data_IF_122149210164
#
_entry.id   IF_122149210164
#
_cell.length_a   1.000
_cell.length_b   1.000
_cell.length_c   1.000
_cell.angle_alpha   90.00
_cell.angle_beta   90.00
_cell.angle_gamma   90.00
#
_symmetry.space_group_name_H-M   'P 1'
#
loop_
_entity.id
_entity.type
_entity.pdbx_description
1 polymer ?
#
# COMPACT_ATOMS: atom_id res chain seq x y z
N UNK A 1 -7.88 -12.64 18.99
CA UNK A 1 -6.29 -12.75 18.36
C UNK A 1 -7.02 -13.10 16.64
N UNK A 2 -6.32 -12.10 15.79
CA UNK A 2 -6.39 -12.70 14.26
C UNK A 2 -4.95 -13.07 13.95
N UNK A 3 -5.38 -14.86 13.72
CA UNK A 3 -4.47 -15.54 13.12
C UNK A 3 -4.17 -15.41 11.92
N UNK A 4 -3.04 -14.68 11.24
CA UNK A 4 -2.67 -14.76 9.87
C UNK A 4 -1.78 -15.72 9.33
N UNK A 5 -1.79 -16.89 9.36
CA UNK A 5 -1.45 -17.99 8.97
C UNK A 5 -0.61 -17.52 7.69
N UNK A 6 0.66 -17.41 7.69
CA UNK A 6 1.65 -16.47 7.11
C UNK A 6 1.60 -14.87 6.05
N UNK A 7 1.28 -14.42 7.04
CA UNK A 7 1.30 -13.19 6.52
C UNK A 7 2.42 -12.43 5.51
N UNK A 8 2.60 -12.27 4.64
CA UNK A 8 3.18 -11.89 3.70
C UNK A 8 3.57 -9.91 4.08
N UNK A 9 4.03 -9.42 4.64
CA UNK A 9 4.38 -7.87 4.60
C UNK A 9 5.01 -7.69 2.83
N UNK A 10 4.13 -7.20 2.56
CA UNK A 10 4.51 -6.72 0.96
C UNK A 10 5.08 -5.04 1.01
N UNK A 11 6.25 -5.06 1.17
CA UNK A 11 6.87 -3.95 1.45
C UNK A 11 7.11 -2.80 -0.55
N UNK A 12 5.98 -2.63 -0.68
CA UNK A 12 6.50 -1.57 -1.79
C UNK A 12 7.00 -0.31 -2.24
N UNK A 13 7.93 -0.22 -2.01
CA UNK A 13 8.32 1.31 -2.00
C UNK A 13 8.76 1.61 -3.96
N UNK A 14 8.37 2.82 -3.61
CA UNK A 14 8.25 3.30 -5.30
C UNK A 14 9.31 4.40 -5.34
N UNK A 15 10.39 4.40 -6.00
CA UNK A 15 11.47 5.42 -5.78
C UNK A 15 11.23 5.97 -7.39
N UNK A 16 10.73 7.14 -8.01
CA UNK A 16 10.09 7.75 -8.95
C UNK A 16 10.05 9.24 -8.56
N UNK A 17 11.40 9.88 -9.81
CA UNK A 17 10.61 11.59 -9.82
C UNK A 17 9.60 11.68 -11.15
N UNK A 18 8.48 12.93 -10.56
CA UNK A 18 7.64 13.02 -11.54
C UNK A 18 7.85 13.81 -12.63
N UNK A 19 8.64 15.02 -11.90
CA UNK A 19 8.86 15.95 -12.56
C UNK A 19 10.38 16.82 -12.75
N UNK A 20 10.69 17.09 -11.80
CA UNK A 20 12.14 17.22 -11.39
C UNK A 20 12.47 16.58 -10.85
N UNK A 21 14.37 16.57 -11.06
CA UNK A 21 15.48 15.65 -10.22
C UNK A 21 15.30 15.67 -8.76
N UNK A 22 14.60 16.60 -7.95
CA UNK A 22 14.22 17.38 -6.88
C UNK A 22 13.54 16.56 -5.85
N UNK A 23 12.57 15.99 -6.57
CA UNK A 23 10.99 15.17 -5.90
C UNK A 23 11.21 13.35 -5.19
N UNK A 24 12.13 13.46 -4.16
CA UNK A 24 12.26 11.84 -4.36
C UNK A 24 11.12 11.58 -3.42
N UNK A 25 10.42 10.41 -3.97
CA UNK A 25 9.37 9.80 -3.10
C UNK A 25 9.23 8.79 -2.27
N UNK A 26 9.19 8.41 -1.08
CA UNK A 26 8.95 7.26 -0.55
C UNK A 26 7.66 6.49 -0.30
N UNK A 27 7.19 5.41 -1.01
CA UNK A 27 5.87 4.75 -0.64
C UNK A 27 6.36 3.60 0.69
N UNK A 28 5.54 3.54 1.17
CA UNK A 28 5.45 2.33 1.88
C UNK A 28 3.37 1.76 2.12
N UNK A 29 3.64 0.10 1.94
CA UNK A 29 2.18 -0.09 1.95
C UNK A 29 2.18 -1.26 2.47
N UNK A 30 1.29 -1.59 3.15
CA UNK A 30 0.80 -3.05 4.09
C UNK A 30 -0.45 -3.09 4.01
N UNK A 31 -0.70 -4.52 3.45
CA UNK A 31 -2.19 -4.67 3.30
C UNK A 31 -2.24 -6.62 3.38
N UNK A 32 -3.31 -6.88 3.73
CA UNK A 32 -3.71 -8.21 4.63
C UNK A 32 -5.07 -8.87 3.49
N UNK A 33 -4.52 -9.65 2.36
CA UNK A 33 -5.22 -10.60 1.79
C UNK A 33 -6.21 -11.58 2.93
N UNK A 34 -7.47 -11.48 2.66
CA UNK A 34 -8.31 -12.15 2.98
C UNK A 34 -9.35 -12.95 1.87
N UNK A 35 -9.14 -14.06 1.66
CA UNK A 35 -10.08 -15.23 1.26
C UNK A 35 -11.40 -14.63 1.43
N UNK A 36 -12.85 -14.09 0.76
CA UNK A 36 -14.05 -13.86 1.07
C UNK A 36 -14.68 -15.50 0.75
N UNK A 37 -14.27 -15.74 -0.29
CA UNK A 37 -14.88 -16.66 -1.04
C UNK A 37 -13.99 -17.17 -1.72
N UNK A 38 -14.42 -18.21 -2.26
CA UNK A 38 -13.42 -18.95 -3.42
C UNK A 38 -12.80 -17.94 -4.68
N UNK A 39 -13.78 -17.12 -5.34
CA UNK A 39 -14.10 -16.03 -5.93
C UNK A 39 -13.69 -14.46 -5.99
N UNK A 40 -13.80 -14.17 -4.59
CA UNK A 40 -13.75 -13.09 -4.01
C UNK A 40 -12.21 -12.97 -2.96
N UNK A 41 -11.61 -11.86 -3.26
CA UNK A 41 -10.60 -11.91 -1.98
C UNK A 41 -10.75 -10.19 -1.55
N UNK A 42 -10.54 -9.86 -0.53
CA UNK A 42 -10.87 -9.05 0.28
C UNK A 42 -9.17 -8.33 0.90
N UNK A 43 -8.63 -6.85 0.33
CA UNK A 43 -7.50 -6.50 1.23
C UNK A 43 -7.43 -5.44 1.69
N UNK A 44 -8.01 -4.92 2.94
CA UNK A 44 -7.76 -3.95 3.31
C UNK A 44 -6.25 -3.44 3.70
N UNK A 45 -5.79 -2.26 3.32
CA UNK A 45 -4.37 -2.07 2.85
C UNK A 45 -4.36 -0.54 4.12
N UNK A 46 -3.04 -0.03 4.21
CA UNK A 46 -2.55 1.42 4.81
C UNK A 46 -1.29 1.52 3.71
N UNK A 47 -1.78 2.91 3.50
CA UNK A 47 -0.29 3.21 2.46
C UNK A 47 0.21 4.79 3.13
N UNK A 48 1.45 5.11 2.84
CA UNK A 48 1.65 6.46 3.27
C UNK A 48 3.15 6.85 2.35
N UNK A 49 2.82 7.57 1.43
CA UNK A 49 3.35 8.14 0.89
C UNK A 49 4.51 9.33 1.03
N UNK A 50 5.96 9.27 1.58
CA UNK A 50 6.70 10.39 1.97
C UNK A 50 7.22 11.30 0.73
N UNK A 51 6.91 12.63 0.88
CA UNK A 51 7.44 13.67 -0.54
C UNK A 51 7.74 14.67 -0.19
N UNK A 52 9.34 14.96 -0.54
CA UNK A 52 9.84 16.24 -1.10
C UNK A 52 10.13 17.21 0.32
N UNK A 53 11.24 17.41 0.33
CA UNK A 53 11.82 18.35 1.53
C UNK A 53 11.80 19.93 1.41
N UNK A 54 10.73 20.12 0.31
CA UNK A 54 10.42 21.57 0.06
C UNK A 54 8.71 21.97 0.52
N UNK A 55 8.10 21.15 0.17
CA UNK A 55 6.79 21.16 1.19
C UNK A 55 6.22 20.42 2.45
N UNK A 56 7.33 18.98 2.56
CA UNK A 56 6.81 18.15 3.69
C UNK A 56 6.20 17.80 3.81
N UNK A 57 4.65 17.46 3.40
CA UNK A 57 3.88 16.87 3.17
C UNK A 57 3.77 15.38 2.92
N UNK A 58 3.39 14.86 4.04
CA UNK A 58 3.23 13.28 4.21
C UNK A 58 1.83 12.98 3.88
N UNK A 59 1.75 11.94 2.95
CA UNK A 59 0.48 11.35 2.69
C UNK A 59 -0.13 10.04 3.69
N UNK A 60 -1.08 10.15 4.12
CA UNK A 60 -1.13 8.72 4.57
C UNK A 60 -2.87 8.36 3.96
N UNK A 61 -3.12 6.94 3.38
CA UNK A 61 -3.97 6.71 2.91
C UNK A 61 -4.08 5.15 3.47
N UNK A 62 -5.71 5.09 4.00
CA UNK A 62 -6.39 3.88 4.09
C UNK A 62 -7.57 3.10 3.27
N UNK A 63 -7.46 2.07 2.88
CA UNK A 63 -8.26 1.76 1.94
C UNK A 63 -8.48 0.13 1.85
N UNK A 64 -9.56 -0.53 0.73
CA UNK A 64 -10.10 -1.58 0.89
C UNK A 64 -9.90 -1.53 -0.85
N UNK A 65 -8.93 -2.91 -1.25
CA UNK A 65 -8.98 -3.51 -2.49
C UNK A 65 -9.77 -4.69 -2.97
N UNK A 66 -10.74 -5.00 -3.15
CA UNK A 66 -11.42 -5.91 -4.13
C UNK A 66 -10.94 -7.04 -5.47
N UNK A 67 -10.24 -8.11 -5.04
CA UNK A 67 -10.09 -8.69 -6.04
C UNK A 67 -11.40 -9.93 -6.70
N UNK A 68 -11.61 -9.80 -7.94
CA UNK A 68 -12.68 -10.70 -8.35
C UNK A 68 -12.14 -12.29 -9.19
N UNK A 69 -11.93 -13.45 -8.90
CA UNK A 69 -11.98 -14.73 -9.56
C UNK A 69 -12.85 -15.12 -10.95
N UNK A 70 -12.56 -15.11 -11.94
CA UNK A 70 -13.62 -15.68 -12.86
C UNK A 70 -13.28 -17.00 -13.39
#
# INVERSE_FOLDING_TARGET
>A
AIDLAGLGLGVQGVIGTWDTFDNIHYGLSVGVAIAASESITVTPHISAVFGDTTSGDNEFTAGVNLGFGF
#
